data_IF_344142243328
#
_entry.id   IF_344142243328
#
_cell.length_a   1.000
_cell.length_b   1.000
_cell.length_c   1.000
_cell.angle_alpha   90.00
_cell.angle_beta   90.00
_cell.angle_gamma   90.00
#
_symmetry.space_group_name_H-M   'P 1'
#
loop_
_entity.id
_entity.type
_entity.pdbx_description
1 polymer ?
#
# COMPACT_ATOMS: atom_id res chain seq x y z
N UNK A 1 18.56 -11.75 17.25
CA UNK A 1 17.36 -11.37 17.91
C UNK A 1 16.20 -11.46 16.70
N UNK A 2 15.13 -12.21 16.63
CA UNK A 2 14.15 -12.09 15.20
C UNK A 2 13.08 -11.03 15.81
N UNK A 3 12.83 -10.10 15.12
CA UNK A 3 11.48 -9.09 15.18
C UNK A 3 10.36 -9.63 14.04
N UNK A 4 9.40 -10.38 14.62
CA UNK A 4 7.67 -10.50 14.04
C UNK A 4 7.16 -9.40 14.40
N UNK A 5 5.81 -8.66 13.42
CA UNK A 5 5.10 -7.94 12.89
C UNK A 5 3.56 -8.66 13.65
N UNK A 6 3.03 -9.00 14.81
CA UNK A 6 2.00 -9.77 15.10
C UNK A 6 0.59 -8.99 14.67
N UNK A 7 0.28 -7.91 14.89
CA UNK A 7 -0.62 -6.85 14.52
C UNK A 7 -0.79 -6.55 13.30
N UNK A 8 -0.35 -7.30 11.96
CA UNK A 8 -0.38 -7.23 10.50
C UNK A 8 -2.06 -7.48 10.34
N UNK A 9 -2.59 -8.06 10.73
CA UNK A 9 -4.02 -8.52 10.64
C UNK A 9 -5.05 -7.44 11.14
N UNK A 10 -4.59 -7.20 12.13
CA UNK A 10 -5.41 -5.59 13.15
C UNK A 10 -5.26 -4.49 11.95
N UNK A 11 -4.33 -4.11 11.51
CA UNK A 11 -3.61 -3.44 10.41
C UNK A 11 -4.46 -3.82 9.20
N UNK A 12 -4.43 -4.28 8.71
CA UNK A 12 -4.69 -4.75 7.51
C UNK A 12 -6.08 -4.15 6.88
N UNK A 13 -7.50 -3.98 7.37
CA UNK A 13 -8.55 -3.75 6.90
C UNK A 13 -7.78 -2.29 7.03
N UNK A 14 -7.58 -1.56 8.07
CA UNK A 14 -7.52 0.51 7.94
C UNK A 14 -6.73 0.57 6.95
N UNK A 15 -5.38 -0.51 6.76
CA UNK A 15 -4.61 0.24 5.20
C UNK A 15 -5.31 -0.07 4.17
N UNK A 16 -6.06 -1.23 3.87
CA UNK A 16 -6.80 -1.47 2.47
C UNK A 16 -8.16 0.05 2.31
N UNK A 17 -8.75 0.14 3.72
CA UNK A 17 -9.39 1.23 3.46
C UNK A 17 -8.73 2.51 2.94
N UNK A 18 -7.44 2.87 3.64
CA UNK A 18 -6.84 4.10 3.28
C UNK A 18 -6.45 3.98 1.97
N UNK A 19 -5.78 2.81 1.23
CA UNK A 19 -5.81 2.90 -0.06
C UNK A 19 -6.33 3.41 -1.25
N UNK A 20 -7.75 2.65 -0.60
CA UNK A 20 -8.68 2.30 -1.64
C UNK A 20 -9.21 4.00 -1.63
N UNK A 21 -9.24 5.11 -0.17
CA UNK A 21 -9.27 6.11 -0.33
C UNK A 21 -8.44 7.16 -1.60
N UNK A 22 -7.47 6.89 -1.49
CA UNK A 22 -6.25 7.48 -2.22
C UNK A 22 -6.29 6.86 -3.59
N UNK A 23 -6.67 6.07 -3.68
CA UNK A 23 -6.75 5.44 -5.57
C UNK A 23 -8.02 6.21 -6.28
N UNK A 24 -9.33 6.06 -5.01
CA UNK A 24 -10.67 7.20 -5.75
C UNK A 24 -10.11 8.37 -5.79
N UNK A 25 -9.57 9.07 -4.56
CA UNK A 25 -9.05 10.64 -5.13
C UNK A 25 -8.13 10.92 -6.20
N UNK A 26 -7.35 10.10 -6.35
CA UNK A 26 -6.70 9.98 -7.55
C UNK A 26 -7.18 10.27 -9.06
N UNK A 27 -8.27 9.15 -8.67
CA UNK A 27 -9.24 9.06 -9.85
C UNK A 27 -9.91 10.04 -10.35
N UNK A 28 -10.20 11.01 -9.09
CA UNK A 28 -11.32 11.42 -8.79
C UNK A 28 -10.40 13.15 -9.76
N UNK A 29 -9.39 13.49 -9.37
CA UNK A 29 -8.15 14.26 -9.83
C UNK A 29 -8.25 13.87 -11.08
N UNK A 30 -8.07 12.57 -11.91
CA UNK A 30 -7.80 12.61 -13.44
C UNK A 30 -8.89 12.52 -14.20
N UNK A 31 -10.26 12.68 -13.57
CA UNK A 31 -11.73 12.46 -14.08
C UNK A 31 -11.74 14.03 -14.41
N UNK A 32 -11.57 14.75 -13.68
CA UNK A 32 -11.61 16.67 -13.22
C UNK A 32 -10.80 16.77 -14.34
N UNK A 33 -9.42 16.80 -14.18
CA UNK A 33 -8.28 16.84 -15.30
C UNK A 33 -8.90 16.36 -16.96
N UNK A 34 -9.53 16.00 -17.02
CA UNK A 34 -10.07 14.86 -18.27
C UNK A 34 -11.44 15.57 -18.64
N UNK A 35 -11.69 16.84 -17.50
CA UNK A 35 -13.47 17.14 -18.20
C UNK A 35 -14.31 15.84 -18.25
N UNK A 36 -13.70 14.41 -17.54
CA UNK A 36 -14.80 13.26 -17.24
C UNK A 36 -15.43 13.39 -15.81
N UNK A 37 -16.13 12.17 -15.44
CA UNK A 37 -16.83 11.95 -14.14
C UNK A 37 -16.14 9.93 -13.66
N UNK A 38 -15.80 10.44 -12.31
CA UNK A 38 -15.26 8.58 -12.08
C UNK A 38 -16.62 7.69 -12.09
N UNK A 39 -16.31 6.81 -12.75
CA UNK A 39 -17.53 6.07 -12.81
C UNK A 39 -17.38 4.72 -12.36
N UNK A 40 -17.84 3.45 -12.25
CA UNK A 40 -17.22 2.39 -11.75
C UNK A 40 -16.06 1.95 -11.62
N UNK A 41 -15.79 1.14 -10.79
CA UNK A 41 -14.62 0.31 -10.72
C UNK A 41 -14.51 -0.85 -11.49
N UNK A 42 -13.60 -0.67 -12.43
CA UNK A 42 -13.37 -1.43 -13.39
C UNK A 42 -12.41 -3.00 -13.26
N UNK A 43 -11.53 -2.83 -12.23
CA UNK A 43 -10.73 -3.52 -11.97
C UNK A 43 -10.25 -3.48 -10.02
N UNK A 44 -9.81 -4.41 -9.28
CA UNK A 44 -9.36 -3.96 -8.43
C UNK A 44 -8.65 -5.38 -8.17
N UNK A 45 -7.21 -5.11 -7.98
CA UNK A 45 -6.11 -5.83 -7.46
C UNK A 45 -5.24 -5.55 -6.45
N UNK A 46 -5.75 -6.37 -4.92
CA UNK A 46 -4.19 -6.07 -4.27
C UNK A 46 -3.00 -6.64 -4.37
N UNK A 47 -2.06 -5.93 -3.79
CA UNK A 47 -0.63 -6.65 -3.93
C UNK A 47 -0.54 -7.57 -2.74
N UNK A 48 0.42 -7.99 -2.82
CA UNK A 48 1.21 -8.78 -1.34
C UNK A 48 1.63 -7.49 -0.03
N UNK A 49 1.36 -7.87 1.08
CA UNK A 49 2.67 -6.92 2.10
C UNK A 49 3.26 -7.07 2.07
N UNK A 50 4.27 -6.22 1.82
CA UNK A 50 5.76 -6.81 2.12
C UNK A 50 5.70 -5.30 3.80
N UNK A 51 7.16 -6.43 4.44
CA UNK A 51 7.73 -6.10 5.51
C UNK A 51 8.65 -5.50 5.80
N UNK A 52 9.26 -4.59 5.70
CA UNK A 52 11.13 -4.31 5.84
C UNK A 52 11.30 -3.70 6.82
N UNK A 53 12.49 -3.32 7.37
CA UNK A 53 13.11 -2.24 8.23
C UNK A 53 12.52 -0.85 8.41
N UNK A 54 12.15 0.00 8.74
CA UNK A 54 12.07 1.40 8.92
C UNK A 54 13.32 1.70 8.42
N UNK A 55 14.36 1.82 9.29
CA UNK A 55 15.68 2.43 9.48
C UNK A 55 17.04 1.59 8.37
N UNK A 56 16.75 0.49 7.85
CA UNK A 56 17.72 -0.48 7.41
C UNK A 56 18.51 -0.04 6.27
N UNK A 57 19.61 -0.02 6.42
CA UNK A 57 20.46 0.35 5.56
C UNK A 57 20.35 -0.55 3.90
N UNK A 58 20.46 -0.15 2.96
CA UNK A 58 20.38 -0.26 1.89
C UNK A 58 22.04 -0.69 1.81
N UNK A 59 22.30 -1.92 2.51
CA UNK A 59 23.31 -2.37 2.64
C UNK A 59 23.32 -3.91 1.36
N UNK A 60 24.00 -3.48 0.24
CA UNK A 60 23.95 -5.12 -0.84
C UNK A 60 24.85 -6.19 0.63
N UNK A 61 25.09 -6.49 1.16
CA UNK A 61 25.95 -7.64 2.52
C UNK A 61 24.98 -7.83 3.42
N UNK A 62 24.01 -7.01 4.02
CA UNK A 62 23.18 -7.29 5.30
C UNK A 62 21.74 -7.75 4.89
N UNK A 63 21.21 -8.18 5.87
CA UNK A 63 20.08 -9.50 5.96
C UNK A 63 19.10 -7.96 5.80
N UNK A 64 18.43 -7.55 4.69
CA UNK A 64 17.56 -6.49 4.59
C UNK A 64 16.61 -6.66 4.75
N UNK A 65 16.32 -7.94 5.81
CA UNK A 65 14.84 -8.68 6.29
C UNK A 65 14.41 -7.56 7.17
N UNK A 66 14.92 -6.47 8.15
CA UNK A 66 14.83 -6.06 9.14
C UNK A 66 14.51 -6.79 10.10
N UNK A 67 14.71 -7.46 10.21
CA UNK A 67 14.60 -9.15 11.46
C UNK A 67 15.30 -8.75 12.87
N UNK A 68 16.27 -7.50 12.73
CA UNK A 68 16.76 -6.81 13.54
C UNK A 68 16.74 -5.43 14.33
N UNK A 69 15.72 -4.72 13.28
CA UNK A 69 15.22 -3.74 14.13
C UNK A 69 14.06 -3.62 14.67
N UNK A 70 13.39 -2.92 16.08
CA UNK A 70 12.14 -2.97 16.36
C UNK A 70 11.06 -2.32 15.91
N UNK A 71 11.12 -1.68 14.77
CA UNK A 71 10.42 -0.58 13.98
C UNK A 71 10.93 -0.83 12.25
N UNK A 72 9.44 -1.66 12.40
CA UNK A 72 9.15 -2.20 11.18
C UNK A 72 8.08 -1.44 9.83
N UNK A 73 8.72 -1.67 8.89
CA UNK A 73 7.93 -1.01 7.61
C UNK A 73 6.65 -1.89 7.13
N UNK A 74 5.67 -1.66 7.27
CA UNK A 74 4.36 -2.42 6.40
C UNK A 74 4.38 -1.40 4.99
N UNK A 75 3.83 -2.03 3.72
CA UNK A 75 3.39 -1.45 2.70
C UNK A 75 2.67 -2.30 2.15
N UNK A 76 1.73 -2.44 1.39
CA UNK A 76 0.23 -2.87 0.20
C UNK A 76 0.37 -1.93 -0.39
N UNK A 77 0.23 -2.34 -1.60
CA UNK A 77 -0.10 -1.61 -3.11
C UNK A 77 -1.18 -2.35 -3.04
N UNK A 78 -2.27 -1.33 -3.58
CA UNK A 78 -3.59 -1.40 -4.34
C UNK A 78 -3.69 -1.17 -5.15
N UNK A 79 -4.09 -1.64 -6.41
CA UNK A 79 -4.05 -1.00 -7.83
C UNK A 79 -5.39 -1.20 -8.77
N UNK A 80 -6.59 0.32 -8.21
CA UNK A 80 -7.97 0.01 -8.56
C UNK A 80 -7.62 0.70 -9.93
N UNK A 81 -8.82 0.20 -11.27
CA UNK A 81 -9.10 0.77 -11.81
C UNK A 81 -10.07 1.17 -12.36
N UNK A 82 -10.51 2.75 -12.76
CA UNK A 82 -11.93 3.20 -12.53
C UNK A 82 -12.21 3.12 -14.34
N UNK A 83 -13.49 3.03 -14.73
CA UNK A 83 -13.94 4.13 -15.84
C UNK A 83 -14.32 5.54 -15.49
N UNK A 84 -13.86 5.93 -16.67
CA UNK A 84 -14.34 7.43 -16.71
C UNK A 84 -15.29 7.80 -17.62
N UNK A 85 -16.12 8.45 -17.24
CA UNK A 85 -17.53 8.69 -18.09
C UNK A 85 -17.67 10.50 -18.32
#
# INVERSE_FOLDING_TARGET
VNYTFTGLNDLKPEMIAEANRSARESAQQFANDSGASVGKIKTASQGYFSISARDGVDCEYCDSSGANTPFQKVRVVTTVAYELN
#
